data_IF_772907867629
#
_entry.id   IF_772907867629
#
_cell.length_a   1.000
_cell.length_b   1.000
_cell.length_c   1.000
_cell.angle_alpha   90.00
_cell.angle_beta   90.00
_cell.angle_gamma   90.00
#
_symmetry.space_group_name_H-M   'P 1'
#
loop_
_entity.id
_entity.type
_entity.pdbx_description
1 polymer ?
#
# COMPACT_ATOMS: atom_id res chain seq x y z
N UNK A 1 10.42 9.75 2.98
CA UNK A 1 10.33 8.46 2.83
C UNK A 1 11.40 7.98 2.09
N UNK A 2 11.46 6.83 1.66
CA UNK A 2 12.88 6.28 0.82
C UNK A 2 12.26 6.26 -0.40
N UNK A 3 10.98 6.11 -0.68
CA UNK A 3 10.30 6.79 -2.36
C UNK A 3 10.03 7.86 -2.90
N UNK A 4 9.68 8.85 -1.62
CA UNK A 4 10.11 10.16 -1.97
C UNK A 4 11.43 10.60 -2.52
N UNK A 5 12.23 10.21 -2.22
CA UNK A 5 13.92 10.25 -2.60
C UNK A 5 14.00 9.78 -3.74
N UNK A 6 13.64 8.55 -3.70
CA UNK A 6 14.58 7.55 -5.01
C UNK A 6 13.16 8.39 -6.30
N UNK A 7 12.32 8.55 -6.26
CA UNK A 7 11.67 9.46 -7.24
C UNK A 7 12.03 10.75 -8.19
N UNK A 8 12.68 10.98 -7.19
CA UNK A 8 13.31 12.27 -7.96
C UNK A 8 14.67 12.31 -8.42
N UNK A 9 15.33 10.40 -8.49
CA UNK A 9 16.52 10.13 -9.34
C UNK A 9 16.44 8.90 -9.75
N UNK A 10 15.03 8.26 -10.22
CA UNK A 10 14.39 7.50 -11.29
C UNK A 10 13.49 8.22 -11.92
N UNK A 11 13.43 8.49 -13.14
CA UNK A 11 12.14 8.93 -14.27
C UNK A 11 10.85 8.34 -13.69
N UNK A 12 11.15 7.10 -13.68
CA UNK A 12 9.94 5.49 -14.00
C UNK A 12 9.90 5.29 -13.07
N UNK A 13 8.48 4.56 -12.02
CA UNK A 13 8.03 3.78 -11.72
C UNK A 13 7.53 2.70 -12.07
N UNK A 14 7.12 1.33 -11.73
CA UNK A 14 6.83 0.19 -12.04
C UNK A 14 5.61 0.03 -10.95
N UNK A 15 4.32 -0.05 -10.22
CA UNK A 15 3.42 0.52 -9.68
C UNK A 15 2.95 -0.81 -9.63
N UNK A 16 3.12 -1.50 -8.63
CA UNK A 16 2.58 -3.71 -9.21
C UNK A 16 1.76 -3.78 -8.17
N UNK A 17 0.63 -4.18 -8.28
CA UNK A 17 -0.65 -5.09 -7.50
C UNK A 17 -0.68 -6.29 -8.23
N UNK A 18 -0.44 -7.26 -7.44
CA UNK A 18 -0.41 -8.33 -7.05
C UNK A 18 -1.90 -8.81 -7.25
N UNK A 19 -2.74 -9.73 -8.33
CA UNK A 19 -4.35 -10.39 -8.31
C UNK A 19 -4.28 -10.74 -7.27
N UNK A 20 -5.10 -10.81 -6.24
CA UNK A 20 -5.61 -11.88 -5.02
C UNK A 20 -4.61 -12.55 -4.78
N UNK A 21 -3.69 -12.10 -4.09
CA UNK A 21 -2.09 -12.58 -3.22
C UNK A 21 -2.56 -13.14 -2.61
N UNK A 22 -3.36 -12.67 -1.48
CA UNK A 22 -3.72 -13.75 -0.31
C UNK A 22 -4.55 -14.81 -0.71
N UNK A 23 -5.27 -14.71 -1.19
CA UNK A 23 -6.17 -16.03 -1.94
C UNK A 23 -5.64 -16.77 -3.16
N UNK A 24 -4.47 -16.77 -3.18
CA UNK A 24 -3.43 -17.43 -4.92
C UNK A 24 -2.51 -17.61 -3.94
N UNK A 25 -1.92 -18.13 -2.82
CA UNK A 25 -0.47 -18.40 -2.32
C UNK A 25 -0.39 -19.94 -2.02
N UNK A 26 0.16 -20.13 -3.32
CA UNK A 26 0.33 -22.07 -3.19
C UNK A 26 0.91 -22.57 -2.07
N UNK A 27 0.36 -23.51 -1.17
CA UNK A 27 0.60 -23.67 -0.02
C UNK A 27 2.10 -24.62 0.04
N UNK A 28 2.21 -25.78 -0.90
CA UNK A 28 3.29 -26.30 -1.51
C UNK A 28 4.80 -25.51 -1.13
N UNK A 29 4.64 -24.41 -1.96
CA UNK A 29 5.79 -23.39 -2.16
C UNK A 29 5.80 -22.12 -0.80
N UNK A 30 4.66 -21.79 -0.29
CA UNK A 30 4.38 -21.31 1.07
C UNK A 30 5.68 -21.79 2.40
N UNK A 31 4.79 -23.41 2.30
CA UNK A 31 5.65 -24.19 3.29
C UNK A 31 7.44 -24.28 2.46
N UNK A 32 7.54 -24.35 1.45
CA UNK A 32 8.91 -24.81 1.31
C UNK A 32 9.51 -23.06 1.64
N UNK A 33 8.94 -22.27 1.71
CA UNK A 33 9.61 -20.60 1.82
C UNK A 33 9.70 -20.67 3.52
N UNK A 34 8.61 -21.79 4.63
CA UNK A 34 8.53 -21.08 5.70
C UNK A 34 10.19 -22.32 6.42
N UNK A 35 9.94 -23.45 5.64
CA UNK A 35 10.96 -24.46 5.84
C UNK A 35 12.87 -24.05 5.71
N UNK A 36 13.05 -22.47 5.10
CA UNK A 36 14.15 -22.05 4.67
C UNK A 36 14.57 -21.22 6.63
N UNK A 37 13.25 -21.19 7.09
CA UNK A 37 13.18 -20.20 8.47
C UNK A 37 13.57 -21.16 9.39
N UNK A 38 12.63 -22.42 9.35
CA UNK A 38 12.78 -23.01 10.87
C UNK A 38 12.43 -25.13 10.48
N UNK A 39 13.38 -25.57 10.90
CA UNK A 39 13.49 -26.80 10.65
C UNK A 39 12.23 -27.82 11.87
N UNK A 40 11.23 -27.19 12.96
CA UNK A 40 10.67 -27.54 13.64
C UNK A 40 9.44 -28.22 13.04
N UNK A 41 9.15 -29.58 13.26
CA UNK A 41 8.40 -30.24 12.64
C UNK A 41 6.72 -30.21 12.82
N UNK A 42 6.88 -29.38 13.98
CA UNK A 42 5.00 -29.40 14.36
C UNK A 42 5.21 -27.92 14.29
N UNK A 43 5.64 -27.01 13.98
CA UNK A 43 5.42 -25.69 13.71
C UNK A 43 4.96 -25.81 11.82
N UNK A 44 5.72 -26.59 11.10
CA UNK A 44 5.47 -27.07 10.02
C UNK A 44 3.84 -27.26 9.99
N UNK A 45 3.43 -28.41 11.06
CA UNK A 45 2.43 -29.35 10.84
C UNK A 45 1.87 -28.21 11.15
N UNK A 46 1.31 -27.05 12.19
CA UNK A 46 0.38 -26.43 12.56
C UNK A 46 0.10 -25.29 11.56
N UNK A 47 1.29 -24.51 10.81
CA UNK A 47 1.20 -23.93 9.74
C UNK A 47 0.28 -24.69 8.48
N UNK A 48 0.55 -25.96 8.32
CA UNK A 48 -0.03 -26.59 7.22
C UNK A 48 -1.46 -26.82 7.30
N UNK A 49 -1.88 -27.26 8.63
CA UNK A 49 -3.03 -27.14 9.31
C UNK A 49 -3.57 -26.01 9.17
N UNK A 50 -3.32 -24.69 9.57
CA UNK A 50 -3.76 -23.68 9.47
C UNK A 50 -4.48 -22.91 7.62
N UNK A 51 -3.34 -23.30 7.40
CA UNK A 51 -3.41 -23.07 5.45
C UNK A 51 -4.46 -23.33 5.22
N UNK A 52 -4.67 -25.21 5.00
CA UNK A 52 -5.75 -25.68 5.07
C UNK A 52 -7.08 -25.89 5.76
N UNK A 53 -7.08 -25.09 6.79
CA UNK A 53 -8.11 -24.59 7.50
C UNK A 53 -9.53 -24.08 6.67
N UNK A 54 -10.69 -24.73 6.18
CA UNK A 54 -11.73 -24.44 5.74
C UNK A 54 -12.31 -23.55 6.75
N UNK A 55 -12.98 -22.36 5.88
CA UNK A 55 -13.64 -21.41 5.85
C UNK A 55 -15.22 -21.27 5.89
N UNK A 56 -15.60 -20.98 6.84
CA UNK A 56 -16.70 -20.77 7.17
C UNK A 56 -17.50 -19.92 6.18
N UNK A 57 -18.47 -20.05 5.03
CA UNK A 57 -19.40 -19.13 4.23
C UNK A 57 -20.64 -18.45 4.99
N UNK A 58 -20.92 -17.30 4.76
CA UNK A 58 -22.32 -16.55 5.78
C UNK A 58 -23.33 -17.58 5.79
N UNK A 59 -23.37 -18.43 4.59
CA UNK A 59 -24.42 -19.52 4.39
C UNK A 59 -24.52 -20.27 5.87
N UNK A 60 -23.12 -20.77 6.18
CA UNK A 60 -22.63 -21.92 6.91
C UNK A 60 -21.68 -23.34 6.60
N UNK A 61 -22.04 -23.10 5.18
CA UNK A 61 -21.15 -24.04 4.33
C UNK A 61 -19.42 -23.86 4.55
N UNK A 62 -18.89 -25.21 4.98
CA UNK A 62 -17.33 -24.99 5.09
C UNK A 62 -17.01 -24.88 3.31
N UNK A 63 -16.07 -24.26 2.99
CA UNK A 63 -15.21 -24.31 1.98
C UNK A 63 -13.80 -24.50 1.65
N UNK A 64 -13.57 -25.74 1.45
CA UNK A 64 -12.15 -26.45 1.92
C UNK A 64 -11.29 -25.08 1.22
N UNK A 65 -9.75 -25.28 1.48
CA UNK A 65 -9.14 -24.69 1.05
C UNK A 65 -7.55 -25.21 0.61
N UNK A 66 -7.43 -25.22 -0.66
CA UNK A 66 -5.93 -25.82 -1.52
C UNK A 66 -5.03 -25.02 -1.75
N UNK A 67 -5.24 -23.17 -1.32
CA UNK A 67 -4.55 -22.35 -1.32
C UNK A 67 -4.36 -21.03 -1.17
N UNK A 68 -3.69 -20.09 -0.87
CA UNK A 68 -4.16 -18.66 -0.15
C UNK A 68 -4.00 -18.84 1.69
N UNK A 69 -4.36 -17.90 2.48
CA UNK A 69 -4.36 -17.85 3.51
C UNK A 69 -5.76 -17.20 3.92
N UNK A 70 -6.13 -17.47 5.50
CA UNK A 70 -7.29 -16.53 5.87
C UNK A 70 -7.13 -15.18 5.89
N UNK A 71 -8.13 -14.50 5.13
CA UNK A 71 -8.14 -12.71 5.46
C UNK A 71 -8.63 -12.96 6.84
N UNK A 72 -7.28 -11.94 7.38
CA UNK A 72 -7.79 -11.68 9.20
C UNK A 72 -7.20 -12.79 10.28
N UNK A 73 -7.05 -13.85 9.32
CA UNK A 73 -5.91 -14.61 9.92
C UNK A 73 -4.53 -13.85 10.86
N UNK A 74 -4.56 -13.93 11.70
CA UNK A 74 -3.08 -13.50 12.92
C UNK A 74 -2.08 -14.26 12.18
N UNK A 75 -1.95 -14.87 11.97
CA UNK A 75 -0.13 -15.28 10.87
C UNK A 75 -0.06 -15.11 9.72
N UNK A 76 -1.47 -14.97 9.03
CA UNK A 76 -1.56 -14.76 7.12
C UNK A 76 -0.40 -13.84 7.13
N UNK A 77 -0.29 -12.42 7.53
CA UNK A 77 0.23 -11.27 7.06
C UNK A 77 1.81 -11.88 7.32
N UNK A 78 2.13 -12.68 8.32
CA UNK A 78 3.79 -13.16 8.50
C UNK A 78 3.76 -14.08 7.84
N UNK A 79 2.81 -14.98 7.33
CA UNK A 79 2.86 -16.04 6.09
C UNK A 79 3.36 -15.20 4.89
N UNK A 80 2.43 -14.86 4.62
CA UNK A 80 2.53 -13.82 3.10
C UNK A 80 3.62 -13.62 3.14
N UNK A 81 4.30 -12.40 3.75
CA UNK A 81 5.19 -11.26 3.80
C UNK A 81 6.90 -12.52 4.01
N UNK A 82 6.91 -13.67 4.24
CA UNK A 82 7.76 -14.83 4.15
C UNK A 82 7.68 -15.17 2.80
N UNK A 83 6.57 -15.32 2.20
CA UNK A 83 6.23 -15.59 0.85
C UNK A 83 7.12 -14.95 -0.37
N UNK A 84 6.69 -13.28 0.07
CA UNK A 84 7.34 -12.49 -0.88
C UNK A 84 8.69 -12.62 -0.55
N UNK A 85 9.09 -12.53 0.47
CA UNK A 85 10.76 -12.28 1.05
C UNK A 85 11.39 -12.91 -0.15
N UNK A 86 11.30 -14.42 -0.15
CA UNK A 86 11.77 -15.45 -1.28
C UNK A 86 11.33 -15.43 -2.61
N UNK A 87 9.99 -15.13 -3.13
CA UNK A 87 9.78 -14.99 -4.40
C UNK A 87 9.78 -13.77 -4.68
N UNK A 88 9.62 -12.52 -4.29
CA UNK A 88 10.20 -11.41 -4.78
C UNK A 88 11.49 -10.92 -4.40
N UNK A 89 11.39 -10.66 -3.02
CA UNK A 89 12.81 -9.52 -2.68
C UNK A 89 14.13 -10.53 -2.66
N UNK A 90 14.26 -11.61 -2.26
CA UNK A 90 15.52 -12.44 -2.68
C UNK A 90 15.57 -12.38 -4.10
N UNK A 91 15.01 -12.87 -4.87
CA UNK A 91 15.14 -12.34 -6.18
C UNK A 91 15.27 -11.22 -6.68
N UNK A 92 14.88 -10.44 -6.54
CA UNK A 92 15.66 -8.91 -6.59
C UNK A 92 16.60 -8.80 -5.87
N UNK A 93 16.94 -9.17 -5.65
CA UNK A 93 18.64 -9.00 -4.58
C UNK A 93 19.74 -9.33 -5.40
N UNK A 94 19.10 -10.81 -6.08
CA UNK A 94 20.13 -11.51 -6.50
C UNK A 94 20.57 -11.50 -7.95
N UNK A 95 18.91 -11.54 -8.64
CA UNK A 95 18.76 -12.26 -9.75
C UNK A 95 18.69 -10.24 -10.78
N UNK A 96 18.25 -9.01 -10.03
CA UNK A 96 18.04 -8.16 -10.43
C UNK A 96 18.79 -6.79 -9.99
N UNK A 97 20.07 -7.28 -9.94
CA UNK A 97 20.96 -6.06 -9.03
C UNK A 97 21.54 -4.85 -9.72
N UNK A 98 21.04 -3.98 -8.75
CA UNK A 98 20.98 -1.98 -9.22
C UNK A 98 19.95 -2.10 -9.31
N UNK A 99 18.65 -2.65 -9.46
CA UNK A 99 16.94 -2.07 -9.67
C UNK A 99 16.65 -1.93 -8.15
N UNK A 100 16.56 -0.60 -8.20
CA UNK A 100 16.03 -0.67 -6.59
C UNK A 100 14.22 -0.65 -6.27
N UNK A 101 13.66 -1.38 -5.53
CA UNK A 101 12.45 -1.29 -4.96
C UNK A 101 12.24 -1.51 -3.35
N UNK A 102 10.87 -1.05 -3.05
CA UNK A 102 10.48 -0.88 -1.85
C UNK A 102 9.49 -1.74 -2.22
N UNK A 103 8.91 -2.11 -0.65
CA UNK A 103 7.83 -3.32 -0.40
C UNK A 103 6.73 -3.39 0.66
N UNK A 104 6.23 -2.79 0.78
CA UNK A 104 5.02 -3.51 2.00
C UNK A 104 4.09 -3.85 1.68
N UNK A 105 3.55 -5.13 2.57
CA UNK A 105 3.12 -6.56 2.37
C UNK A 105 3.45 -6.89 0.75
N UNK A 106 2.04 -6.51 0.13
CA UNK A 106 2.06 -7.07 -0.93
C UNK A 106 1.60 -5.60 -1.99
N UNK A 107 1.82 -4.05 -1.67
CA UNK A 107 2.14 -3.09 -1.95
C UNK A 107 4.10 -2.96 -2.87
N UNK A 108 4.07 -2.86 -3.66
CA UNK A 108 5.78 -3.22 -4.36
C UNK A 108 5.35 -2.02 -5.58
N UNK A 109 6.95 -0.94 -5.24
CA UNK A 109 7.63 -0.24 -6.09
C UNK A 109 8.68 -0.09 -6.52
N UNK A 110 9.05 0.06 -8.01
CA UNK A 110 10.42 -0.61 -8.53
C UNK A 110 10.60 0.55 -9.23
N UNK A 111 11.71 1.09 -9.27
CA UNK A 111 12.47 2.40 -9.91
C UNK A 111 13.29 2.11 -10.80
N UNK A 112 13.15 2.51 -12.46
CA UNK A 112 13.43 2.94 -12.98
C UNK A 112 14.10 3.81 -14.08
N UNK A 113 15.26 4.07 -14.19
CA UNK A 113 15.91 5.67 -15.19
C UNK A 113 15.08 5.59 -16.71
N UNK A 114 14.67 4.71 -17.46
CA UNK A 114 14.21 4.65 -18.69
C UNK A 114 12.85 4.05 -18.70
N UNK A 115 11.71 4.49 -19.50
CA UNK A 115 10.44 3.68 -20.02
C UNK A 115 10.81 2.22 -20.53
N UNK A 116 12.06 2.00 -21.64
CA UNK A 116 12.33 0.65 -21.74
C UNK A 116 13.36 -0.23 -20.86
N UNK A 117 13.77 0.42 -19.90
CA UNK A 117 14.11 -0.44 -18.70
C UNK A 117 12.64 -0.64 -17.69
N UNK A 118 12.16 -0.34 -17.61
CA UNK A 118 10.18 -0.11 -16.65
C UNK A 118 9.59 -1.07 -17.42
N UNK A 119 9.52 -1.11 -18.89
CA UNK A 119 8.85 -2.36 -19.76
C UNK A 119 9.49 -4.11 -19.35
N UNK A 120 10.68 -3.53 -19.77
CA UNK A 120 11.84 -5.08 -19.74
C UNK A 120 11.64 -5.73 -18.18
N UNK A 121 11.48 -4.61 -17.32
CA UNK A 121 11.40 -4.90 -15.90
C UNK A 121 10.28 -6.09 -15.63
N UNK A 122 9.36 -5.11 -15.96
CA UNK A 122 7.83 -5.35 -15.70
C UNK A 122 7.89 -6.73 -16.50
N UNK A 123 8.08 -6.98 -17.51
CA UNK A 123 7.96 -8.71 -18.12
C UNK A 123 8.77 -9.95 -17.43
N UNK A 124 9.79 -9.34 -16.71
CA UNK A 124 10.74 -10.08 -16.20
C UNK A 124 10.14 -10.29 -15.00
N UNK A 125 9.16 -9.20 -14.33
CA UNK A 125 8.85 -9.49 -12.75
C UNK A 125 7.69 -10.38 -13.09
N UNK A 126 6.87 -10.60 -14.39
CA UNK A 126 5.58 -11.15 -14.64
C UNK A 126 6.20 -12.82 -14.67
N UNK A 127 6.87 -12.85 -15.43
CA UNK A 127 7.48 -14.30 -15.65
C UNK A 127 7.99 -14.70 -14.24
N UNK A 128 8.95 -14.18 -13.63
CA UNK A 128 9.01 -14.69 -12.02
C UNK A 128 7.56 -15.00 -10.99
N UNK A 129 6.73 -14.03 -11.03
CA UNK A 129 5.69 -13.95 -9.94
C UNK A 129 4.63 -15.48 -10.68
N UNK A 130 4.80 -15.60 -11.81
CA UNK A 130 4.22 -16.77 -13.00
C UNK A 130 4.59 -18.06 -11.85
N UNK A 131 6.14 -18.27 -11.91
CA UNK A 131 7.02 -19.35 -11.64
C UNK A 131 6.29 -19.35 -10.04
N UNK A 132 5.74 -18.32 -9.27
CA UNK A 132 5.40 -19.01 -8.01
C UNK A 132 3.70 -18.87 -7.91
N UNK A 133 3.32 -19.00 -9.01
CA UNK A 133 1.64 -19.33 -8.69
C UNK A 133 0.98 -17.81 -9.16
N UNK A 134 1.92 -16.74 -9.03
CA UNK A 134 0.88 -15.52 -8.74
C UNK A 134 0.98 -14.54 -10.21
N UNK A 135 0.18 -13.82 -10.47
CA UNK A 135 -0.46 -12.91 -11.72
C UNK A 135 -0.34 -11.41 -10.79
N UNK A 136 0.21 -10.61 -11.48
CA UNK A 136 -0.05 -9.11 -11.83
C UNK A 136 -1.33 -8.62 -12.10
N UNK A 137 -2.13 -7.54 -11.71
CA UNK A 137 -3.08 -6.96 -11.84
C UNK A 137 -3.44 -6.27 -12.65
N UNK A 138 -3.71 -6.79 -14.20
CA UNK A 138 -3.45 -5.64 -15.26
C UNK A 138 -4.23 -4.48 -15.40
N UNK A 139 -4.59 -4.24 -14.39
CA UNK A 139 -5.36 -2.78 -14.88
C UNK A 139 -4.63 -2.21 -13.66
N UNK A 140 -4.35 -2.40 -12.74
CA UNK A 140 -3.88 -1.79 -11.46
C UNK A 140 -2.09 -1.67 -11.83
N UNK A 141 -1.60 -2.76 -11.94
CA UNK A 141 -0.35 -2.29 -12.60
C UNK A 141 -0.03 -1.40 -13.61
N UNK A 142 1.03 -0.40 -12.91
CA UNK A 142 0.96 0.47 -13.96
C UNK A 142 2.68 1.12 -14.15
N UNK A 143 2.93 1.25 -15.40
CA UNK A 143 4.28 2.24 -15.36
C UNK A 143 3.87 3.63 -15.25
N UNK A 144 4.33 4.23 -14.63
CA UNK A 144 4.16 5.73 -14.47
C UNK A 144 5.79 6.59 -13.99
N UNK A 145 5.34 7.89 -14.93
CA UNK A 145 6.67 8.47 -15.08
C UNK A 145 6.34 9.79 -14.23
N UNK A 146 7.88 10.30 -13.52
CA UNK A 146 7.53 11.05 -12.46
C UNK A 146 8.14 12.27 -12.84
N UNK A 147 7.26 12.48 -13.45
CA UNK A 147 7.20 13.98 -13.87
C UNK A 147 7.30 15.36 -12.66
N UNK A 148 8.49 16.22 -13.26
CA UNK A 148 8.48 17.47 -12.06
C UNK A 148 9.43 18.49 -13.47
N UNK A 149 9.92 19.47 -12.68
CA UNK A 149 10.37 20.78 -13.83
C UNK A 149 11.26 20.20 -14.60
N UNK A 150 11.77 19.62 -14.67
CA UNK A 150 13.02 18.46 -15.29
C UNK A 150 12.67 17.95 -16.31
N UNK A 151 11.43 17.13 -16.08
CA UNK A 151 10.95 16.17 -16.44
C UNK A 151 9.93 16.53 -17.23
N UNK A 152 9.60 16.98 -18.57
CA UNK A 152 8.60 17.69 -19.03
C UNK A 152 7.46 16.73 -19.95
N UNK A 153 8.06 15.52 -20.18
CA UNK A 153 7.30 14.39 -20.70
C UNK A 153 5.80 14.38 -20.20
N UNK A 154 5.20 14.20 -21.31
CA UNK A 154 3.28 13.84 -20.83
C UNK A 154 3.57 12.28 -21.39
N UNK A 155 3.07 11.60 -20.32
CA UNK A 155 2.84 9.98 -20.88
C UNK A 155 1.36 9.73 -19.96
N UNK A 156 1.04 8.22 -19.98
CA UNK A 156 -0.10 8.13 -19.58
C UNK A 156 -0.67 7.86 -18.37
N UNK A 157 0.37 7.35 -17.77
CA UNK A 157 0.44 7.45 -16.21
C UNK A 157 1.27 8.30 -15.48
N UNK A 158 1.17 9.37 -14.66
CA UNK A 158 2.06 10.37 -14.11
C UNK A 158 2.00 10.30 -12.72
N UNK A 159 1.51 9.67 -11.87
CA UNK A 159 0.81 9.62 -10.40
C UNK A 159 0.69 8.15 -10.23
N UNK A 160 0.82 7.62 -9.03
CA UNK A 160 0.56 6.46 -8.59
C UNK A 160 0.12 6.83 -7.01
N UNK A 161 -0.58 5.94 -5.90
CA UNK A 161 -0.51 5.68 -4.72
C UNK A 161 -0.13 4.73 -3.75
N UNK A 162 0.69 5.06 -3.17
CA UNK A 162 1.33 4.29 -1.93
C UNK A 162 1.26 4.70 -0.38
N UNK A 163 0.77 3.62 -0.10
CA UNK A 163 0.96 3.40 1.33
C UNK A 163 -0.39 4.91 1.84
N UNK A 164 -1.56 5.17 1.46
CA UNK A 164 -1.94 6.27 1.28
C UNK A 164 -1.32 7.85 1.10
N UNK A 165 -0.45 7.94 0.39
CA UNK A 165 -0.29 8.84 -0.19
C UNK A 165 -0.26 8.42 -2.12
N UNK A 166 -0.35 10.15 -2.09
CA UNK A 166 -0.46 10.07 -3.74
C UNK A 166 0.35 10.75 -4.54
N UNK A 167 1.34 10.16 -5.29
CA UNK A 167 2.74 10.44 -5.56
C UNK A 167 2.23 11.41 -6.82
N UNK A 168 3.09 12.65 -6.96
CA UNK A 168 2.62 13.55 -7.99
C UNK A 168 3.33 14.22 -8.44
N UNK A 169 3.27 15.47 -9.43
CA UNK A 169 4.20 16.48 -9.89
C UNK A 169 3.25 17.61 -8.73
N UNK A 170 3.94 18.14 -8.08
CA UNK A 170 3.51 19.80 -7.08
C UNK A 170 4.40 20.26 -7.20
N UNK A 171 3.64 21.98 -7.06
CA UNK A 171 4.42 22.60 -6.64
C UNK A 171 4.64 22.52 -5.50
N UNK A 172 6.35 22.96 -4.94
CA UNK A 172 6.78 22.59 -3.55
C UNK A 172 7.28 24.62 -3.48
N UNK A 173 7.32 24.59 -2.55
CA UNK A 173 7.87 25.71 -1.70
C UNK A 173 9.30 25.38 -1.06
N UNK A 174 10.35 26.33 -1.80
CA UNK A 174 11.61 25.85 -1.18
C UNK A 174 12.19 27.71 -1.13
N UNK A 175 13.52 27.56 -1.30
CA UNK A 175 14.35 28.71 -1.61
C UNK A 175 13.84 29.66 -3.23
N UNK A 176 12.76 29.04 -3.75
CA UNK A 176 12.43 29.02 -5.15
C UNK A 176 11.18 28.28 -5.18
N UNK A 177 10.31 28.69 -5.73
CA UNK A 177 8.99 27.72 -6.29
C UNK A 177 9.55 26.53 -7.61
N UNK A 178 9.23 25.36 -7.76
CA UNK A 178 10.10 24.44 -8.39
C UNK A 178 8.44 23.58 -8.58
N UNK A 179 8.47 22.73 -9.67
CA UNK A 179 7.43 21.51 -9.74
C UNK A 179 8.69 20.03 -9.36
N UNK A 180 7.92 19.66 -8.32
CA UNK A 180 8.47 18.17 -7.80
C UNK A 180 7.61 16.93 -7.77
N UNK A 181 8.12 16.16 -8.09
CA UNK A 181 7.34 14.92 -8.05
C UNK A 181 7.29 14.28 -6.38
N UNK A 182 6.28 14.72 -5.60
CA UNK A 182 6.08 14.28 -4.17
C UNK A 182 5.13 14.34 -3.55
N UNK A 183 4.83 13.38 -2.67
CA UNK A 183 3.66 12.78 -2.10
C UNK A 183 2.86 13.71 -1.39
N UNK A 184 1.79 13.44 -1.31
CA UNK A 184 0.53 14.05 -0.55
C UNK A 184 0.09 13.20 0.12
N UNK A 185 -1.62 12.94 1.08
CA UNK A 185 -2.21 12.30 1.45
C UNK A 185 -3.12 12.03 -0.03
N UNK A 186 -3.38 10.90 -0.55
CA UNK A 186 -3.79 10.37 -1.82
C UNK A 186 -5.48 10.99 -1.46
N UNK A 187 -6.26 10.59 -2.59
CA UNK A 187 -7.67 11.19 -2.93
C UNK A 187 -8.59 9.79 -2.09
N UNK A 188 -8.06 9.10 -2.02
CA UNK A 188 -8.67 7.78 -1.52
C UNK A 188 -8.77 7.86 0.13
N UNK A 189 -7.28 7.97 0.57
CA UNK A 189 -7.45 8.83 2.21
C UNK A 189 -8.20 9.78 2.88
N UNK A 190 -8.41 10.85 1.89
CA UNK A 190 -9.39 12.14 1.78
C UNK A 190 -11.10 12.01 2.14
N UNK A 191 -11.16 10.59 1.06
CA UNK A 191 -12.05 10.26 1.41
C UNK A 191 -12.59 9.53 2.16
N UNK A 192 -12.08 8.71 2.62
CA UNK A 192 -11.98 7.69 3.84
C UNK A 192 -11.67 8.72 5.48
N UNK A 193 -11.11 9.75 5.21
CA UNK A 193 -11.33 10.74 6.65
C UNK A 193 -12.53 11.64 6.74
N UNK A 194 -13.45 11.90 5.13
CA UNK A 194 -14.37 12.71 4.76
C UNK A 194 -15.25 11.90 5.22
N UNK A 195 -15.59 10.53 5.03
CA UNK A 195 -16.57 9.66 5.71
C UNK A 195 -16.45 9.49 7.19
N UNK A 196 -15.43 9.37 7.84
CA UNK A 196 -14.86 9.30 8.98
C UNK A 196 -15.91 10.37 10.20
N UNK A 197 -15.21 11.64 9.27
CA UNK A 197 -15.94 12.91 10.29
C UNK A 197 -17.32 12.52 9.79
N UNK A 198 -18.35 12.20 9.03
CA UNK A 198 -19.32 12.12 8.79
C UNK A 198 -20.16 11.78 9.62
N UNK A 199 -19.13 10.15 9.85
CA UNK A 199 -19.97 8.89 10.41
C UNK A 199 -20.10 9.19 12.10
N UNK A 200 -19.10 10.31 12.70
CA UNK A 200 -19.36 10.89 13.77
C UNK A 200 -21.01 11.41 14.24
N UNK A 201 -21.59 12.06 13.13
CA UNK A 201 -22.68 12.45 13.64
C UNK A 201 -22.71 13.69 14.71
N UNK A 202 -21.70 14.65 15.02
CA UNK A 202 -21.55 15.33 15.49
C UNK A 202 -22.79 16.92 16.26
N UNK A 203 -23.27 16.65 15.11
CA UNK A 203 -24.95 17.41 15.44
C UNK A 203 -25.70 16.54 16.38
N UNK A 204 -25.52 15.11 16.96
CA UNK A 204 -26.21 14.39 17.79
C UNK A 204 -25.56 14.53 18.81
N UNK A 205 -24.68 15.47 19.35
CA UNK A 205 -24.64 15.12 20.38
C UNK A 205 -24.09 16.59 21.36
N UNK A 206 -25.40 16.69 21.48
CA UNK A 206 -26.01 17.74 22.50
C UNK A 206 -26.17 18.22 23.49
N UNK A 207 -25.55 16.87 24.19
CA UNK A 207 -25.50 16.55 25.74
C UNK A 207 -23.72 16.60 25.75
N UNK A 208 -22.89 16.43 25.06
CA UNK A 208 -21.53 16.44 24.93
C UNK A 208 -21.25 17.80 25.35
N UNK A 209 -19.84 18.05 26.54
CA UNK A 209 -19.03 19.05 25.99
C UNK A 209 -18.18 19.59 24.77
N UNK A 210 -17.88 20.22 24.76
CA UNK A 210 -16.25 20.49 23.67
C UNK A 210 -14.93 19.67 23.98
N UNK A 211 -14.72 19.45 25.56
CA UNK A 211 -13.85 18.48 25.81
C UNK A 211 -13.78 17.25 25.69
N UNK A 212 -15.31 16.82 25.72
CA UNK A 212 -15.57 15.75 25.57
C UNK A 212 -15.52 14.70 24.28
N UNK A 213 -16.18 16.14 22.94
CA UNK A 213 -15.94 15.65 22.16
C UNK A 213 -14.37 15.84 21.40
N UNK A 214 -13.17 16.65 22.12
CA UNK A 214 -12.17 16.81 22.28
C UNK A 214 -11.16 15.60 22.27
N UNK A 215 -11.50 14.61 23.34
CA UNK A 215 -11.11 13.53 23.90
C UNK A 215 -11.85 12.53 23.23
N UNK A 216 -12.67 12.13 22.36
CA UNK A 216 -12.76 11.26 21.46
C UNK A 216 -12.11 11.19 20.40
N UNK A 217 -12.02 12.68 19.36
CA UNK A 217 -11.73 13.02 18.32
C UNK A 217 -10.47 13.31 18.18
N UNK A 218 -9.85 13.66 19.16
CA UNK A 218 -8.15 14.39 18.60
C UNK A 218 -7.22 13.04 18.16
N UNK A 219 -7.48 12.16 19.29
CA UNK A 219 -6.91 11.06 18.99
C UNK A 219 -6.70 10.49 17.74
N UNK A 220 -7.79 10.61 16.70
CA UNK A 220 -7.90 10.53 15.24
C UNK A 220 -7.06 10.94 14.12
N UNK A 221 -7.72 12.64 15.30
CA UNK A 221 -7.17 13.75 13.96
C UNK A 221 -5.60 13.80 14.49
N UNK A 222 -5.13 13.78 15.44
CA UNK A 222 -3.84 13.79 15.79
C UNK A 222 -3.02 12.73 15.20
N UNK A 223 -3.37 11.51 15.04
CA UNK A 223 -3.05 10.45 13.99
C UNK A 223 -2.85 10.71 12.86
N UNK A 224 -4.29 11.41 11.89
CA UNK A 224 -3.88 12.03 10.59
C UNK A 224 -2.42 12.97 10.17
N UNK A 225 -2.62 14.03 11.27
CA UNK A 225 -1.65 14.92 11.08
C UNK A 225 0.00 14.07 11.47
N UNK A 226 -0.21 13.53 11.72
CA UNK A 226 1.23 12.97 12.46
C UNK A 226 1.66 11.96 11.34
N UNK A 227 0.79 11.22 10.29
CA UNK A 227 0.97 10.72 9.67
C UNK A 227 1.26 11.29 8.35
N UNK A 228 0.24 11.62 7.57
CA UNK A 228 -0.16 12.58 6.70
C UNK A 228 0.63 14.17 6.89
N UNK A 229 1.20 14.75 7.28
CA UNK A 229 1.35 15.92 7.52
C UNK A 229 3.10 16.29 7.35
N UNK A 230 3.73 15.35 6.80
CA UNK A 230 5.14 15.10 7.16
C UNK A 230 5.09 15.83 5.67
N UNK A 231 4.12 15.60 5.07
CA UNK A 231 4.58 15.76 3.33
C UNK A 231 3.48 16.94 2.85
N UNK A 232 3.48 18.11 1.92
CA UNK A 232 2.42 18.85 1.16
C UNK A 232 1.60 18.75 2.41
N UNK A 233 1.79 19.31 3.69
CA UNK A 233 0.79 19.53 4.47
C UNK A 233 -0.67 20.51 4.11
N UNK A 234 -0.56 21.23 3.56
CA UNK A 234 -1.68 22.19 3.26
C UNK A 234 -3.16 21.09 2.43
N UNK A 235 -2.44 19.61 1.81
CA UNK A 235 -3.35 18.89 1.02
C UNK A 235 -4.75 18.57 2.20
N UNK A 236 -4.08 18.21 4.16
CA UNK A 236 -4.69 18.33 4.27
C UNK A 236 -6.39 19.42 4.96
N UNK A 237 -5.95 20.18 4.51
CA UNK A 237 -7.11 21.68 4.97
C UNK A 237 -8.41 21.56 4.47
N UNK A 238 -8.48 20.88 3.04
CA UNK A 238 -10.02 20.44 3.33
C UNK A 238 -10.91 19.61 4.21
N UNK A 239 -9.81 18.72 4.65
CA UNK A 239 -10.00 17.72 5.87
C UNK A 239 -10.61 18.45 7.17
N UNK A 240 -9.39 19.64 7.47
CA UNK A 240 -9.78 20.27 8.72
C UNK A 240 -10.99 21.34 9.06
N UNK A 241 -10.87 21.69 7.60
CA UNK A 241 -12.15 22.53 7.14
C UNK A 241 -13.47 21.84 7.40
N UNK A 242 -13.76 20.43 6.77
CA UNK A 242 -14.75 19.88 7.08
C UNK A 242 -14.82 19.86 8.24
N UNK A 243 -14.11 19.29 9.07
CA UNK A 243 -14.26 19.21 10.83
C UNK A 243 -14.82 20.41 11.15
N UNK A 244 -13.81 21.57 11.06
CA UNK A 244 -14.16 22.80 11.48
C UNK A 244 -15.89 23.08 11.58
N UNK A 245 -16.52 23.17 9.74
CA UNK A 245 -17.98 22.99 9.88
C UNK A 245 -18.43 21.94 10.85
N UNK A 246 -17.94 20.74 11.04
CA UNK A 246 -19.01 19.91 11.58
C UNK A 246 -18.82 20.29 12.87
N UNK A 247 -17.91 21.08 13.25
CA UNK A 247 -18.32 21.79 14.92
C UNK A 247 -18.98 22.87 15.21
N UNK A 248 -18.95 23.89 13.96
CA UNK A 248 -19.91 24.73 14.14
C UNK A 248 -21.24 24.90 13.82
N UNK A 249 -21.56 23.28 13.19
CA UNK A 249 -23.16 22.99 13.79
C UNK A 249 -23.00 22.16 14.33
N UNK A 250 -22.50 21.79 15.30
CA UNK A 250 -23.11 21.16 16.34
C UNK A 250 -23.28 22.09 17.43
N UNK A 251 -22.01 23.22 17.74
CA UNK A 251 -22.38 24.39 18.54
C UNK A 251 -23.49 25.50 18.37
#
# INVERSE_FOLDING_TARGET
GVVRKRCWWYDWVIDLDIQGFFDNIDHKMMLHAVRKHTDSKWMLLYIDRWLKAPAQSDNGSLIERDKGTPQGGVISPLLANIFLHHAFDEWMRVSQRGISFVRYADDIIVHCRSEAQARGMLKVIERRLARCKLQLHPEKTKIVYCKDAKRAGSYKHESFDFLGYGFRARLCKGRSCFVGFTPAVSKSAIKAMSARIRSWKLQLWSSSSIEDIGKKINPVIRGWLSYYGGYYRTALYPILRQLQYALVRWA
#
